data_IF_576388010137
#
_entry.id   IF_576388010137
#
_cell.length_a   1.000
_cell.length_b   1.000
_cell.length_c   1.000
_cell.angle_alpha   90.00
_cell.angle_beta   90.00
_cell.angle_gamma   90.00
#
_symmetry.space_group_name_H-M   'P 1'
#
loop_
_entity.id
_entity.type
_entity.pdbx_description
1 polymer ?
#
# COMPACT_ATOMS: atom_id res chain seq x y z
N UNK A 1 -26.10 -13.77 -87.45
CA UNK A 1 -25.95 -12.06 -86.55
C UNK A 1 -25.90 -12.39 -84.58
N UNK A 2 -24.65 -12.36 -84.33
CA UNK A 2 -23.95 -13.12 -83.08
C UNK A 2 -23.79 -11.94 -82.29
N UNK A 3 -24.75 -11.23 -80.89
CA UNK A 3 -23.95 -10.33 -80.20
C UNK A 3 -23.20 -10.74 -79.33
N UNK A 4 -21.76 -10.50 -79.36
CA UNK A 4 -21.19 -10.66 -78.17
C UNK A 4 -20.98 -9.91 -76.91
N UNK A 5 -21.79 -10.30 -75.93
CA UNK A 5 -21.58 -9.81 -74.43
C UNK A 5 -19.99 -9.98 -74.19
N UNK A 6 -19.62 -8.88 -74.02
CA UNK A 6 -18.60 -9.34 -72.74
C UNK A 6 -18.68 -8.39 -71.60
N UNK A 7 -18.53 -9.77 -71.11
CA UNK A 7 -18.81 -9.14 -69.56
C UNK A 7 -17.19 -9.14 -68.73
N UNK A 8 -17.00 -8.06 -68.63
CA UNK A 8 -15.76 -7.49 -67.78
C UNK A 8 -16.38 -7.62 -66.63
N UNK A 9 -15.73 -8.58 -65.67
CA UNK A 9 -15.21 -8.94 -64.90
C UNK A 9 -14.16 -8.15 -64.13
N UNK A 10 -14.11 -6.99 -62.95
CA UNK A 10 -13.27 -6.27 -62.53
C UNK A 10 -13.05 -7.15 -61.08
N UNK A 11 -12.13 -7.84 -61.26
CA UNK A 11 -11.71 -8.49 -59.59
C UNK A 11 -11.29 -6.89 -59.01
N UNK A 12 -11.87 -6.78 -58.15
CA UNK A 12 -11.27 -5.55 -57.29
C UNK A 12 -10.90 -6.54 -55.97
N UNK A 13 -9.61 -6.79 -55.97
CA UNK A 13 -8.49 -7.04 -55.05
C UNK A 13 -8.68 -5.94 -53.79
N UNK A 14 -9.49 -6.14 -52.51
CA UNK A 14 -9.58 -5.67 -51.71
C UNK A 14 -7.94 -5.98 -51.12
N UNK A 15 -7.00 -5.34 -51.03
CA UNK A 15 -5.83 -5.10 -50.13
C UNK A 15 -6.65 -4.77 -49.03
N UNK A 16 -6.94 -5.56 -47.96
CA UNK A 16 -7.08 -5.54 -46.67
C UNK A 16 -5.40 -5.29 -46.11
N UNK A 17 -4.89 -4.12 -46.20
CA UNK A 17 -4.26 -3.79 -45.21
C UNK A 17 -4.31 -3.58 -43.73
N UNK A 18 -4.68 -4.47 -43.47
CA UNK A 18 -4.64 -4.73 -41.40
C UNK A 18 -3.43 -4.04 -41.19
N UNK A 19 -3.99 -3.05 -40.49
CA UNK A 19 -2.90 -1.52 -39.96
C UNK A 19 -3.40 -2.67 -38.65
N UNK A 20 -2.75 -3.09 -38.04
CA UNK A 20 -2.61 -3.26 -36.35
C UNK A 20 -2.07 -2.22 -35.98
N UNK A 21 -2.82 -1.44 -35.83
CA UNK A 21 -2.90 -0.14 -34.77
C UNK A 21 -3.43 -0.80 -33.77
N UNK A 22 -2.20 -1.12 -32.82
CA UNK A 22 -2.24 -1.65 -31.72
C UNK A 22 -2.27 -0.49 -31.17
N UNK A 23 -3.84 0.63 -30.37
CA UNK A 23 -3.52 1.76 -29.89
C UNK A 23 -1.81 1.97 -29.04
N UNK A 24 -0.63 2.14 -29.46
CA UNK A 24 0.03 2.76 -28.68
C UNK A 24 -0.03 3.51 -27.63
N UNK A 25 -0.49 2.98 -26.46
CA UNK A 25 -0.37 3.71 -25.57
C UNK A 25 0.93 4.69 -25.18
N UNK A 26 0.52 5.71 -25.42
CA UNK A 26 1.91 6.52 -25.88
C UNK A 26 2.93 6.43 -24.54
N UNK A 27 4.03 6.39 -24.82
CA UNK A 27 4.82 6.01 -23.81
C UNK A 27 5.25 6.82 -23.23
N UNK A 28 4.57 7.26 -22.51
CA UNK A 28 5.10 8.75 -21.06
C UNK A 28 5.42 7.45 -20.04
N UNK A 29 6.84 7.53 -19.99
CA UNK A 29 7.60 7.86 -19.23
C UNK A 29 7.29 8.69 -17.87
N UNK A 30 6.55 8.20 -17.07
CA UNK A 30 5.94 9.56 -16.15
C UNK A 30 7.21 9.70 -15.66
N UNK A 31 7.38 11.57 -15.94
CA UNK A 31 8.71 12.20 -15.59
C UNK A 31 9.45 12.12 -14.52
N UNK A 32 8.27 11.36 -13.58
CA UNK A 32 8.73 11.55 -12.04
C UNK A 32 8.56 9.76 -11.16
N UNK A 33 8.98 9.03 -12.41
CA UNK A 33 9.36 7.53 -11.53
C UNK A 33 9.99 7.26 -11.02
N UNK A 34 10.61 6.76 -9.70
CA UNK A 34 9.63 6.44 -8.94
C UNK A 34 9.41 7.64 -8.46
N UNK A 35 7.96 7.73 -7.63
CA UNK A 35 7.77 9.11 -6.98
C UNK A 35 8.01 8.79 -5.86
N UNK A 36 8.51 10.55 -5.33
CA UNK A 36 9.52 10.56 -3.99
C UNK A 36 8.76 11.52 -3.44
N UNK A 37 8.19 11.25 -1.74
CA UNK A 37 8.03 11.29 -0.64
C UNK A 37 9.04 11.86 -0.08
N UNK A 38 9.53 13.27 0.46
CA UNK A 38 11.27 13.69 0.99
C UNK A 38 10.54 14.35 2.00
N UNK A 39 11.27 14.44 3.20
CA UNK A 39 11.01 15.64 4.36
C UNK A 39 10.65 16.88 4.53
N UNK A 40 10.04 17.53 4.89
CA UNK A 40 9.50 18.37 5.08
C UNK A 40 8.63 19.33 6.12
N UNK A 41 9.97 20.43 6.20
CA UNK A 41 9.88 21.13 7.02
C UNK A 41 8.58 21.75 7.41
N UNK A 42 7.71 22.32 6.57
CA UNK A 42 5.76 22.43 6.30
C UNK A 42 5.47 21.41 6.69
N UNK A 43 5.37 20.41 6.62
CA UNK A 43 4.66 19.17 6.86
C UNK A 43 4.63 19.43 8.22
N UNK A 44 6.14 19.10 8.62
CA UNK A 44 6.20 18.77 10.21
C UNK A 44 5.57 19.83 11.23
N UNK A 45 5.61 21.46 10.47
CA UNK A 45 4.96 22.17 11.27
C UNK A 45 3.58 21.90 11.19
N UNK A 46 3.60 21.61 10.29
CA UNK A 46 1.47 21.40 9.99
C UNK A 46 1.08 20.08 11.10
N UNK A 47 1.85 19.03 10.86
CA UNK A 47 1.54 17.91 11.93
C UNK A 47 1.48 18.55 13.11
N UNK A 48 2.31 19.06 13.74
CA UNK A 48 2.74 19.62 15.31
C UNK A 48 1.70 20.62 15.77
N UNK A 49 1.38 21.53 15.12
CA UNK A 49 0.23 22.24 15.25
C UNK A 49 -0.89 21.48 15.06
N UNK A 50 -1.56 20.40 13.67
CA UNK A 50 -2.65 19.89 14.26
C UNK A 50 -2.80 18.15 15.39
N UNK A 51 -1.66 18.03 15.69
CA UNK A 51 -1.18 17.55 17.36
C UNK A 51 -1.88 18.23 18.17
N UNK A 52 -1.18 19.30 18.57
CA UNK A 52 -1.16 20.24 19.74
C UNK A 52 -3.22 20.65 19.63
N UNK A 53 -3.17 21.07 18.50
CA UNK A 53 -4.90 21.40 18.61
C UNK A 53 -5.73 20.09 18.88
N UNK A 54 -5.10 18.74 18.70
CA UNK A 54 -6.05 17.30 18.59
C UNK A 54 -5.76 17.24 20.64
N UNK A 55 -4.78 17.41 21.31
CA UNK A 55 -4.75 17.61 22.53
C UNK A 55 -5.54 18.31 23.31
N UNK A 56 -5.49 19.74 22.72
CA UNK A 56 -6.42 20.50 23.30
C UNK A 56 -7.76 20.17 23.37
N UNK A 57 -8.27 19.74 22.15
CA UNK A 57 -10.17 19.68 21.78
C UNK A 57 -10.29 18.32 22.50
N UNK A 58 -9.48 17.48 23.26
CA UNK A 58 -9.52 16.42 24.02
C UNK A 58 -9.31 16.92 25.46
N UNK A 59 -8.93 17.99 25.81
CA UNK A 59 -8.55 18.51 27.21
C UNK A 59 -7.11 17.21 27.90
N UNK A 60 -6.29 16.82 26.78
CA UNK A 60 -5.50 16.05 27.45
C UNK A 60 -4.08 16.85 27.77
N UNK A 61 -2.89 16.42 28.31
CA UNK A 61 -2.16 17.58 28.31
C UNK A 61 -1.17 17.50 27.14
N UNK A 62 -0.61 18.58 27.11
CA UNK A 62 0.41 18.34 26.09
C UNK A 62 1.73 17.82 25.89
N UNK A 63 1.98 16.47 25.15
CA UNK A 63 2.98 16.33 24.73
C UNK A 63 3.74 16.57 23.37
N UNK A 64 4.91 16.67 23.39
CA UNK A 64 5.32 16.35 22.27
C UNK A 64 5.03 14.99 21.14
N UNK A 65 4.56 15.20 20.11
CA UNK A 65 3.87 14.24 19.26
C UNK A 65 5.39 13.26 18.88
N UNK A 66 5.18 11.96 19.07
CA UNK A 66 5.86 11.12 17.83
C UNK A 66 5.11 10.45 16.63
N UNK A 67 5.83 10.84 15.80
CA UNK A 67 5.46 11.50 14.27
C UNK A 67 6.47 10.78 13.39
N UNK A 68 5.91 10.07 12.24
CA UNK A 68 6.89 9.49 11.44
C UNK A 68 7.86 10.58 10.72
N UNK A 69 9.01 9.97 10.48
CA UNK A 69 10.20 11.20 9.81
C UNK A 69 9.52 11.94 8.91
N UNK A 70 9.24 11.42 8.37
CA UNK A 70 9.05 11.80 6.21
C UNK A 70 7.80 12.23 5.94
N UNK A 71 6.50 11.73 6.61
CA UNK A 71 5.54 11.79 6.22
C UNK A 71 4.58 12.23 7.27
N UNK A 72 5.35 12.77 8.48
CA UNK A 72 4.48 12.97 10.12
C UNK A 72 3.04 12.76 10.13
N UNK A 73 2.35 11.62 10.12
CA UNK A 73 1.77 10.79 10.91
C UNK A 73 1.82 10.68 12.54
N UNK A 74 1.26 9.83 13.15
CA UNK A 74 1.51 9.95 14.43
C UNK A 74 1.51 8.42 14.27
N UNK A 75 2.97 8.03 14.87
CA UNK A 75 3.33 6.57 14.76
C UNK A 75 2.93 6.09 16.26
N UNK A 76 3.09 6.73 17.13
CA UNK A 76 2.42 6.40 18.47
C UNK A 76 1.37 7.84 19.33
N UNK A 77 0.71 6.82 20.53
CA UNK A 77 0.15 8.23 21.37
C UNK A 77 1.12 8.11 22.64
N UNK A 78 2.22 7.93 22.65
CA UNK A 78 3.20 7.88 23.51
C UNK A 78 3.34 9.23 24.33
N UNK A 79 2.86 9.21 25.75
CA UNK A 79 2.74 10.60 26.38
C UNK A 79 1.56 11.00 26.83
N UNK A 80 0.55 10.46 26.22
CA UNK A 80 -0.97 10.42 26.27
C UNK A 80 -1.71 9.47 27.09
N UNK A 81 -1.57 10.24 29.02
CA UNK A 81 -1.88 9.24 30.02
C UNK A 81 -3.39 9.19 30.20
N UNK A 82 -3.63 7.96 30.05
CA UNK A 82 -5.39 7.82 29.98
C UNK A 82 -5.86 7.39 28.67
N UNK A 83 -4.97 7.70 27.48
CA UNK A 83 -5.73 7.74 26.21
C UNK A 83 -6.90 9.22 25.97
N UNK A 84 -7.48 9.09 24.40
CA UNK A 84 -8.40 9.91 24.23
C UNK A 84 -9.58 9.65 24.06
N UNK A 85 -10.60 10.21 24.94
CA UNK A 85 -11.79 10.15 24.73
C UNK A 85 -12.59 10.37 23.45
N UNK A 86 -13.27 9.63 23.05
CA UNK A 86 -13.81 10.03 21.77
C UNK A 86 -15.12 9.72 21.75
N UNK A 87 -15.58 8.68 23.07
CA UNK A 87 -16.99 8.91 22.95
C UNK A 87 -17.49 9.33 24.20
N UNK A 88 -18.54 10.21 23.89
CA UNK A 88 -19.15 11.56 25.24
C UNK A 88 -20.15 10.74 25.79
N UNK A 89 -21.03 9.69 25.23
CA UNK A 89 -21.81 8.70 25.69
C UNK A 89 -21.68 7.35 25.67
N UNK A 90 -22.02 6.60 27.01
CA UNK A 90 -21.91 5.60 27.29
C UNK A 90 -23.11 4.72 26.25
N UNK A 91 -22.39 3.55 25.36
CA UNK A 91 -23.46 2.97 24.62
C UNK A 91 -24.21 2.15 25.19
N UNK A 92 -25.43 1.87 24.67
CA UNK A 92 -26.25 0.67 24.75
C UNK A 92 -25.89 -0.86 24.82
N UNK A 93 -26.24 -1.27 25.83
CA UNK A 93 -25.52 -2.71 25.67
C UNK A 93 -26.12 -3.51 24.61
N UNK A 94 -24.90 -4.03 23.50
CA UNK A 94 -24.63 -4.52 22.56
C UNK A 94 -24.24 -3.86 21.49
N UNK A 95 -24.05 -2.21 21.20
CA UNK A 95 -23.64 -1.69 20.45
C UNK A 95 -22.55 -1.12 20.68
N UNK A 96 -21.86 -1.29 21.63
CA UNK A 96 -20.53 -0.93 22.01
C UNK A 96 -20.00 -0.80 20.46
N UNK A 97 -19.30 -1.80 20.00
CA UNK A 97 -18.57 -2.12 18.85
C UNK A 97 -18.81 -1.29 17.85
N UNK A 98 -20.43 -0.97 17.36
CA UNK A 98 -20.98 0.21 16.57
C UNK A 98 -20.35 1.37 16.79
N UNK A 99 -20.55 1.98 18.08
CA UNK A 99 -20.39 2.57 18.66
C UNK A 99 -18.86 3.16 18.41
N UNK A 100 -18.15 2.83 18.77
CA UNK A 100 -16.89 2.82 19.06
C UNK A 100 -16.23 2.85 17.26
N UNK A 101 -16.67 2.15 16.19
CA UNK A 101 -16.43 2.04 15.35
C UNK A 101 -16.74 3.66 14.40
N UNK A 102 -17.85 3.90 14.74
CA UNK A 102 -18.74 5.39 14.44
C UNK A 102 -17.95 6.62 14.75
N UNK A 103 -17.44 6.47 16.20
CA UNK A 103 -16.68 7.33 16.79
C UNK A 103 -14.86 7.40 16.53
N UNK A 104 -14.49 6.11 16.31
CA UNK A 104 -13.77 6.39 15.61
C UNK A 104 -13.60 7.11 13.89
N UNK A 105 -14.29 6.34 13.13
CA UNK A 105 -14.87 7.22 11.71
C UNK A 105 -14.48 8.57 11.82
N UNK A 106 -15.72 9.51 12.87
CA UNK A 106 -15.55 10.77 13.38
C UNK A 106 -14.80 11.11 14.10
N UNK A 107 -13.51 10.54 14.64
CA UNK A 107 -12.04 11.11 14.77
C UNK A 107 -11.23 10.67 13.78
N UNK A 108 -11.18 10.08 12.57
CA UNK A 108 -10.40 9.87 11.37
C UNK A 108 -10.71 11.19 10.60
N UNK A 109 -12.36 11.64 10.25
CA UNK A 109 -12.56 12.39 9.31
C UNK A 109 -12.35 14.13 10.27
N UNK A 110 -12.20 13.89 11.70
CA UNK A 110 -11.90 15.38 12.42
C UNK A 110 -10.13 15.81 12.28
N UNK A 111 -9.32 14.59 12.19
CA UNK A 111 -8.12 14.85 12.24
C UNK A 111 -7.68 14.73 11.25
N UNK A 112 -8.05 14.58 9.63
CA UNK A 112 -7.47 13.92 8.57
C UNK A 112 -6.56 14.61 8.28
N UNK A 113 -6.09 16.07 8.59
CA UNK A 113 -5.19 16.94 8.01
C UNK A 113 -3.64 16.16 9.30
N UNK A 114 -4.11 15.65 10.30
CA UNK A 114 -2.90 15.27 11.32
C UNK A 114 -2.89 13.62 10.79
N UNK A 115 -3.53 12.98 10.14
CA UNK A 115 -3.82 10.91 9.84
C UNK A 115 -3.24 10.87 8.53
N UNK A 116 -3.45 12.46 7.55
CA UNK A 116 -3.33 12.11 6.32
C UNK A 116 -4.09 11.18 5.14
N UNK A 117 -5.10 10.80 6.02
CA UNK A 117 -6.39 9.96 5.40
C UNK A 117 -7.74 10.79 6.50
N UNK A 118 -8.70 10.39 5.79
CA UNK A 118 -10.41 10.35 5.74
C UNK A 118 -11.14 9.07 5.64
N UNK A 119 -12.06 9.02 6.07
CA UNK A 119 -12.92 7.68 6.24
C UNK A 119 -13.21 7.51 4.16
N UNK A 120 -12.85 8.25 3.56
CA UNK A 120 -13.00 7.56 1.96
C UNK A 120 -12.12 7.22 1.45
N UNK A 121 -10.95 7.69 2.33
CA UNK A 121 -9.26 6.44 1.56
C UNK A 121 -9.04 5.51 2.30
N UNK A 122 -9.95 5.45 3.40
CA UNK A 122 -9.19 4.28 4.30
C UNK A 122 -10.56 3.44 4.04
N UNK A 123 -10.47 1.84 4.49
CA UNK A 123 -11.27 0.56 5.11
C UNK A 123 -10.95 0.11 6.06
N UNK A 124 -11.97 -0.21 7.06
CA UNK A 124 -11.90 -1.13 7.95
C UNK A 124 -11.68 -2.70 7.23
N UNK A 125 -10.56 -3.17 7.73
CA UNK A 125 -9.74 -4.55 7.24
C UNK A 125 -9.80 -5.48 8.30
N UNK A 126 -10.11 -5.40 9.25
CA UNK A 126 -9.82 -6.40 10.59
C UNK A 126 -9.66 -5.62 11.77
N UNK A 127 -9.55 -6.94 13.04
CA UNK A 127 -9.47 -6.23 14.28
C UNK A 127 -10.18 -7.53 15.15
N UNK A 128 -9.81 -7.75 16.23
CA UNK A 128 -9.94 -8.05 17.52
C UNK A 128 -10.63 -7.49 18.45
N UNK A 129 -11.43 -8.15 18.88
CA UNK A 129 -12.05 -7.35 20.20
C UNK A 129 -11.41 -8.56 21.80
N UNK A 130 -11.84 -8.06 22.91
CA UNK A 130 -11.10 -8.37 23.96
C UNK A 130 -12.59 -7.62 24.67
N UNK A 131 -12.81 -8.23 26.02
CA UNK A 131 -13.27 -7.57 26.76
C UNK A 131 -13.17 -6.13 27.46
N UNK A 132 -11.49 -5.59 27.63
CA UNK A 132 -11.79 -4.35 27.90
C UNK A 132 -10.91 -3.43 26.38
N UNK A 133 -10.77 -3.95 25.40
CA UNK A 133 -10.26 -3.06 24.65
C UNK A 133 -10.51 -4.05 23.12
N UNK A 134 -10.93 -2.97 21.97
CA UNK A 134 -10.82 -3.30 20.34
C UNK A 134 -9.73 -2.79 19.85
N UNK A 135 -9.42 -3.56 18.65
CA UNK A 135 -7.97 -3.47 18.17
C UNK A 135 -8.95 -3.45 16.60
N UNK A 136 -8.70 -2.09 16.34
CA UNK A 136 -9.21 -1.41 14.76
C UNK A 136 -7.87 -1.14 13.53
N UNK A 137 -7.97 -2.16 12.63
CA UNK A 137 -7.08 -2.46 11.40
C UNK A 137 -7.51 -1.64 9.97
N UNK A 138 -7.29 -0.50 9.79
CA UNK A 138 -7.75 0.68 8.44
C UNK A 138 -6.28 0.16 7.45
N UNK A 139 -6.59 -0.20 6.44
CA UNK A 139 -5.80 -0.14 5.12
C UNK A 139 -5.88 0.93 4.13
N UNK A 140 -5.38 1.82 3.36
CA UNK A 140 -5.29 2.66 2.57
C UNK A 140 -5.89 2.18 1.37
N UNK A 141 -7.13 2.99 0.42
CA UNK A 141 -7.69 2.47 -0.39
C UNK A 141 -7.84 3.86 -1.66
N UNK A 142 -7.47 4.45 -1.73
CA UNK A 142 -6.83 5.88 -2.25
C UNK A 142 -6.32 5.47 -3.39
N UNK A 143 -4.96 4.23 -3.76
CA UNK A 143 -4.40 4.01 -4.73
C UNK A 143 -5.37 2.97 -5.69
N UNK A 144 -4.56 2.66 -6.84
CA UNK A 144 -4.84 2.23 -8.09
C UNK A 144 -5.28 0.08 -7.37
N UNK A 145 -3.67 0.41 -6.90
CA UNK A 145 -3.30 -1.43 -6.16
C UNK A 145 -2.84 -1.22 -4.50
N UNK A 146 -3.29 -2.00 -4.22
CA UNK A 146 -2.68 -2.52 -2.40
C UNK A 146 -1.41 -1.90 -1.94
N UNK A 147 -1.59 -1.02 -1.07
CA UNK A 147 0.19 -0.64 -0.01
C UNK A 147 0.44 -1.96 0.23
N UNK A 148 1.92 -2.22 0.09
CA UNK A 148 2.36 -3.30 0.58
C UNK A 148 3.06 -3.23 1.95
N UNK A 149 3.94 -4.12 2.31
CA UNK A 149 4.31 -3.91 3.65
C UNK A 149 3.61 -3.45 4.72
N UNK A 150 4.44 -2.83 5.61
CA UNK A 150 3.70 -2.14 7.08
C UNK A 150 3.18 -0.71 6.37
N UNK A 151 3.26 -0.39 5.51
CA UNK A 151 2.54 0.85 5.02
C UNK A 151 1.13 0.89 5.12
N UNK A 152 0.32 1.94 4.61
CA UNK A 152 -1.02 2.06 4.20
C UNK A 152 -1.67 1.52 5.19
N UNK A 153 -1.37 1.24 6.77
CA UNK A 153 -1.86 0.81 7.48
C UNK A 153 -2.34 1.53 8.90
N UNK A 154 -3.42 1.73 9.58
CA UNK A 154 -3.23 2.26 10.88
C UNK A 154 -3.97 1.47 11.94
N UNK A 155 -3.39 1.11 12.33
CA UNK A 155 -4.02 0.66 13.52
C UNK A 155 -4.59 1.37 14.85
N UNK A 156 -5.58 0.87 15.43
CA UNK A 156 -5.92 2.07 16.59
C UNK A 156 -6.39 0.59 17.51
N UNK A 157 -6.30 0.98 18.68
CA UNK A 157 -6.61 0.09 20.16
C UNK A 157 -7.57 1.27 20.88
N UNK A 158 -8.52 0.72 21.51
CA UNK A 158 -9.77 1.34 21.65
C UNK A 158 -10.04 0.80 23.07
N UNK A 159 -10.13 1.32 23.99
CA UNK A 159 -11.00 0.91 25.45
C UNK A 159 -12.51 0.51 25.77
N UNK A 160 -12.85 0.06 25.77
CA UNK A 160 -14.56 -0.39 26.50
C UNK A 160 -15.02 0.77 26.56
N UNK A 161 -14.44 1.60 27.39
CA UNK A 161 -15.34 2.99 28.04
C UNK A 161 -15.10 4.49 26.70
N UNK A 162 -14.42 3.90 25.35
CA UNK A 162 -14.65 4.72 23.94
C UNK A 162 -13.39 5.75 24.84
N UNK A 163 -12.07 5.33 24.57
CA UNK A 163 -11.02 5.77 24.97
C UNK A 163 -9.92 5.41 23.64
N UNK A 164 -9.12 6.24 22.67
CA UNK A 164 -8.07 5.92 21.94
C UNK A 164 -6.87 5.55 23.00
N UNK A 165 -6.50 4.17 22.95
CA UNK A 165 -5.18 4.03 23.98
C UNK A 165 -3.96 3.83 22.99
N UNK A 166 -4.24 3.46 21.80
CA UNK A 166 -3.08 3.91 20.91
C UNK A 166 -3.14 3.80 19.36
N UNK A 167 -2.39 4.31 18.64
CA UNK A 167 -2.23 4.91 17.25
C UNK A 167 -1.40 4.60 16.81
N UNK A 168 -1.29 3.61 15.83
CA UNK A 168 -0.48 3.50 14.66
C UNK A 168 -0.37 3.89 13.18
N UNK A 169 0.01 5.01 12.84
CA UNK A 169 -0.65 5.41 11.63
C UNK A 169 0.58 5.03 10.81
N UNK A 170 0.60 4.17 9.85
CA UNK A 170 1.33 4.31 8.88
C UNK A 170 0.98 5.04 7.27
N UNK A 171 0.03 5.48 6.94
CA UNK A 171 -0.76 5.82 5.65
C UNK A 171 0.49 7.09 5.00
N UNK A 172 0.47 6.80 3.75
CA UNK A 172 1.50 7.55 2.95
C UNK A 172 0.52 8.22 2.38
N UNK A 173 1.18 9.55 1.99
CA UNK A 173 0.94 10.76 1.32
C UNK A 173 0.63 10.45 -0.30
N UNK A 174 -0.70 10.84 -0.68
CA UNK A 174 -0.88 10.13 -2.18
C UNK A 174 -0.12 10.79 -3.12
N UNK A 175 0.91 10.08 -3.41
CA UNK A 175 1.55 9.96 -4.83
C UNK A 175 0.97 9.94 -6.31
N UNK A 176 0.95 10.47 -7.40
CA UNK A 176 0.76 9.84 -8.93
C UNK A 176 1.86 8.89 -9.36
N UNK A 177 1.38 7.64 -9.09
CA UNK A 177 1.88 6.51 -9.93
C UNK A 177 1.46 5.66 -11.52
N UNK A 178 2.04 5.16 -12.26
CA UNK A 178 1.47 4.45 -13.35
C UNK A 178 0.21 3.90 -13.14
N UNK A 179 -1.00 3.86 -13.81
CA UNK A 179 -2.07 3.36 -13.06
C UNK A 179 -2.10 1.89 -13.85
N UNK A 180 -1.31 1.33 -14.55
CA UNK A 180 -0.53 -0.32 -15.06
C UNK A 180 0.73 -0.31 -14.75
N UNK A 181 0.77 -1.95 -14.78
CA UNK A 181 2.17 -2.58 -15.25
C UNK A 181 2.49 -2.17 -16.35
N UNK A 182 4.14 -2.06 -17.05
CA UNK A 182 4.48 -2.20 -18.05
C UNK A 182 4.94 -3.57 -18.35
N UNK A 183 5.87 -4.30 -16.88
CA UNK A 183 6.26 -5.27 -16.99
C UNK A 183 5.46 -6.27 -16.99
N UNK A 184 5.08 -7.44 -17.99
CA UNK A 184 4.03 -8.60 -17.96
C UNK A 184 4.05 -9.45 -16.91
N UNK A 185 3.27 -9.78 -16.25
CA UNK A 185 3.23 -10.55 -14.81
C UNK A 185 4.12 -12.14 -15.12
N UNK A 186 4.23 -12.60 -16.20
CA UNK A 186 5.27 -14.17 -16.73
C UNK A 186 6.52 -13.43 -17.09
N UNK A 187 6.73 -11.85 -17.53
CA UNK A 187 8.10 -12.03 -17.71
C UNK A 187 8.83 -11.07 -16.25
N UNK A 188 7.45 -10.91 -15.30
CA UNK A 188 8.40 -11.08 -13.74
C UNK A 188 8.36 -12.07 -12.88
N UNK A 189 7.61 -13.38 -12.88
CA UNK A 189 7.52 -14.01 -13.13
C UNK A 189 9.53 -15.10 -13.16
N UNK A 190 9.57 -15.31 -14.31
CA UNK A 190 10.81 -15.57 -15.05
C UNK A 190 11.47 -15.07 -14.52
N UNK A 191 11.90 -14.05 -14.10
CA UNK A 191 13.26 -13.11 -13.00
C UNK A 191 13.29 -13.72 -12.00
N UNK A 192 12.89 -14.25 -11.12
CA UNK A 192 12.82 -14.83 -9.69
C UNK A 192 13.01 -16.67 -10.18
N UNK A 193 12.47 -17.52 -11.01
CA UNK A 193 12.65 -18.73 -11.23
C UNK A 193 14.24 -18.82 -11.58
N UNK A 194 14.25 -19.93 -11.00
CA UNK A 194 15.96 -20.39 -10.62
C UNK A 194 16.71 -19.94 -9.96
N UNK A 195 16.69 -18.66 -9.49
CA UNK A 195 17.34 -18.06 -8.43
C UNK A 195 17.86 -18.70 -7.16
N UNK A 196 19.09 -18.32 -6.74
CA UNK A 196 19.72 -18.92 -5.61
C UNK A 196 19.46 -17.84 -4.69
N UNK A 197 18.78 -18.21 -3.44
CA UNK A 197 18.71 -17.10 -2.23
C UNK A 197 19.29 -17.33 -1.36
N UNK A 198 20.48 -16.50 -0.77
CA UNK A 198 21.34 -16.77 0.88
C UNK A 198 20.52 -16.11 1.80
N UNK A 199 20.61 -17.06 3.19
CA UNK A 199 20.02 -16.93 4.30
C UNK A 199 21.03 -17.49 5.24
N UNK A 200 21.00 -16.90 6.57
CA UNK A 200 21.47 -17.79 7.80
C UNK A 200 20.96 -18.72 8.37
N UNK A 201 21.31 -19.55 8.51
CA UNK A 201 20.72 -20.28 9.86
C UNK A 201 20.81 -19.81 11.58
N UNK A 202 19.96 -21.01 12.29
CA UNK A 202 19.84 -20.54 13.52
C UNK A 202 21.45 -20.57 13.93
N UNK A 203 22.15 -21.05 13.49
CA UNK A 203 24.06 -21.37 14.36
C UNK A 203 24.52 -19.89 13.65
N UNK A 204 23.78 -19.11 12.72
CA UNK A 204 24.42 -17.94 11.51
C UNK A 204 25.49 -18.26 10.52
N UNK A 205 25.53 -19.22 10.19
CA UNK A 205 26.27 -20.19 9.25
C UNK A 205 25.40 -19.31 7.73
N UNK A 206 25.82 -19.07 7.33
CA UNK A 206 25.35 -18.42 5.24
C UNK A 206 24.83 -20.36 4.62
N UNK A 207 23.66 -19.79 4.26
CA UNK A 207 23.07 -21.09 3.60
C UNK A 207 22.58 -20.36 2.12
N UNK A 208 22.61 -21.74 1.49
CA UNK A 208 21.76 -21.10 -0.03
C UNK A 208 20.57 -22.17 -0.54
N UNK A 209 19.69 -21.62 -1.11
CA UNK A 209 18.76 -22.21 -1.40
C UNK A 209 18.17 -21.97 -3.18
N UNK A 210 18.35 -22.52 -4.14
CA UNK A 210 18.10 -22.66 -5.04
C UNK A 210 16.11 -22.85 -5.31
N UNK A 211 15.76 -21.41 -6.02
CA UNK A 211 14.63 -21.70 -6.80
C UNK A 211 14.33 -22.63 -7.48
N UNK A 212 13.70 -23.70 -7.73
CA UNK A 212 13.48 -23.94 -8.72
C UNK A 212 12.77 -23.23 -10.39
N UNK A 213 11.91 -24.47 -10.72
CA UNK A 213 11.39 -23.84 -12.10
C UNK A 213 10.16 -22.88 -11.82
N UNK A 214 9.27 -22.50 -12.85
CA UNK A 214 8.43 -21.78 -12.76
C UNK A 214 7.05 -21.60 -11.73
N UNK A 215 7.37 -23.19 -11.96
CA UNK A 215 6.49 -23.67 -11.02
C UNK A 215 6.40 -23.58 -9.54
N UNK A 216 7.78 -23.27 -8.83
CA UNK A 216 8.13 -22.61 -7.62
C UNK A 216 7.83 -21.47 -7.66
N UNK A 217 6.91 -20.68 -8.01
CA UNK A 217 7.09 -19.28 -8.06
C UNK A 217 5.73 -18.48 -8.82
N UNK A 218 5.01 -18.09 -8.01
CA UNK A 218 3.62 -17.31 -7.68
C UNK A 218 3.78 -15.91 -7.82
N UNK A 219 3.47 -14.98 -8.78
CA UNK A 219 2.96 -13.91 -8.50
C UNK A 219 2.01 -13.95 -7.86
N UNK A 220 1.75 -12.78 -6.91
CA UNK A 220 0.63 -12.82 -6.41
C UNK A 220 -0.60 -11.76 -6.78
N UNK A 221 0.21 -10.36 -6.88
CA UNK A 221 -1.17 -9.08 -7.63
C UNK A 221 0.21 -8.16 -7.77
N UNK A 222 -0.05 -7.16 -8.21
CA UNK A 222 0.78 -5.79 -8.21
C UNK A 222 0.21 -5.22 -7.00
N UNK A 223 1.44 -4.17 -6.83
CA UNK A 223 1.70 -3.23 -5.67
C UNK A 223 2.06 -2.07 -5.64
N UNK A 224 1.28 -0.71 -4.83
CA UNK A 224 2.25 -0.17 -4.30
C UNK A 224 3.35 -0.33 -3.28
N UNK A 225 4.36 -0.35 -3.62
CA UNK A 225 5.35 -0.90 -3.11
C UNK A 225 6.63 0.83 -2.34
N UNK A 226 6.05 0.98 -1.13
CA UNK A 226 7.18 2.52 -0.24
C UNK A 226 8.08 1.54 -0.19
N UNK A 227 9.16 2.23 -0.10
CA UNK A 227 10.70 1.67 0.17
C UNK A 227 11.26 2.79 0.34
N UNK A 228 11.55 3.06 2.25
CA UNK A 228 12.25 3.67 2.97
C UNK A 228 14.11 4.39 2.78
N UNK A 229 14.29 4.78 2.57
CA UNK A 229 15.50 5.61 2.49
C UNK A 229 16.27 6.24 3.40
N UNK A 230 17.54 6.97 3.43
CA UNK A 230 17.82 7.87 4.80
C UNK A 230 16.93 8.77 4.67
N UNK A 231 16.34 9.63 4.05
CA UNK A 231 15.73 11.27 3.96
C UNK A 231 14.29 11.55 3.19
N UNK A 232 14.01 10.07 2.58
CA UNK A 232 13.07 9.70 1.46
C UNK A 232 12.79 8.92 1.46
N UNK A 233 11.05 8.34 1.19
CA UNK A 233 10.38 6.95 0.33
C UNK A 233 10.19 7.46 -1.05
N UNK A 234 10.86 6.20 -1.65
CA UNK A 234 10.52 6.33 -2.91
C UNK A 234 9.53 4.96 -3.31
N UNK A 235 8.16 5.75 -4.29
CA UNK A 235 6.88 4.84 -3.89
C UNK A 235 7.04 4.18 -5.35
N UNK A 236 7.03 2.67 -5.42
CA UNK A 236 7.12 1.95 -6.93
C UNK A 236 5.65 1.30 -6.93
N UNK A 237 5.31 0.83 -8.39
CA UNK A 237 4.51 0.40 -8.64
C UNK A 237 5.48 -1.53 -9.00
N UNK A 238 5.26 -2.73 -8.42
CA UNK A 238 5.89 -3.51 -7.82
C UNK A 238 4.70 -4.60 -8.44
N UNK A 239 5.56 -5.95 -8.47
CA UNK A 239 5.07 -6.91 -8.70
C UNK A 239 5.16 -7.87 -7.53
N UNK A 240 4.49 -8.27 -6.41
CA UNK A 240 4.81 -8.97 -4.94
C UNK A 240 4.55 -10.57 -5.68
N UNK A 241 5.91 -11.07 -5.80
CA UNK A 241 5.78 -12.90 -6.26
C UNK A 241 6.70 -13.67 -4.54
N UNK A 242 5.50 -14.92 -4.80
CA UNK A 242 6.21 -15.55 -3.79
C UNK A 242 7.18 -16.83 -4.56
N UNK A 243 8.26 -16.75 -4.29
CA UNK A 243 8.95 -18.31 -4.38
C UNK A 243 9.64 -19.09 -3.35
N UNK A 244 9.70 -20.62 -3.85
CA UNK A 244 9.94 -21.56 -3.23
C UNK A 244 8.81 -21.91 -2.28
N UNK A 245 8.89 -23.47 -1.72
CA UNK A 245 7.78 -23.95 -1.29
C UNK A 245 7.65 -23.96 0.04
N UNK A 246 8.63 -24.75 0.81
CA UNK A 246 9.18 -25.01 2.23
C UNK A 246 10.43 -23.93 3.02
N UNK A 247 11.05 -23.55 1.99
CA UNK A 247 11.28 -21.87 2.29
C UNK A 247 10.95 -21.12 1.20
N UNK A 248 10.32 -20.45 1.27
CA UNK A 248 9.80 -19.15 0.54
C UNK A 248 10.26 -17.77 1.40
N UNK A 249 10.91 -16.86 -0.15
CA UNK A 249 10.69 -15.30 -0.44
C UNK A 249 9.42 -14.70 -0.70
N UNK A 250 9.34 -13.52 -0.71
CA UNK A 250 8.65 -12.59 -1.17
C UNK A 250 9.70 -11.72 -1.79
N UNK A 251 9.49 -12.07 -3.42
CA UNK A 251 10.42 -10.77 -4.16
C UNK A 251 9.26 -9.64 -5.07
N UNK A 252 9.83 -8.24 -4.79
CA UNK A 252 9.47 -7.34 -5.55
C UNK A 252 9.83 -6.68 -6.36
N UNK A 253 8.95 -6.66 -7.95
CA UNK A 253 9.88 -6.84 -8.99
C UNK A 253 9.65 -5.31 -9.31
N UNK A 254 9.93 -4.29 -9.75
CA UNK A 254 9.28 -3.07 -9.91
C UNK A 254 8.40 -3.35 -11.63
N UNK A 255 7.53 -3.23 -11.46
CA UNK A 255 6.48 -3.39 -12.81
C UNK A 255 6.33 -2.42 -13.77
N UNK A 256 7.63 -1.13 -13.85
CA UNK A 256 7.66 -0.40 -15.02
C UNK A 256 8.70 -0.32 -15.70
N UNK A 257 9.95 -0.89 -14.93
CA UNK A 257 11.50 -1.29 -15.41
C UNK A 257 11.75 -2.75 -15.53
N UNK A 258 11.12 -3.52 -14.52
CA UNK A 258 11.37 -4.49 -14.05
C UNK A 258 12.91 -5.03 -13.33
N UNK A 259 13.01 -4.33 -12.58
CA UNK A 259 14.57 -4.19 -11.55
C UNK A 259 13.84 -4.70 -10.43
N UNK A 260 14.88 -5.23 -9.71
CA UNK A 260 14.84 -6.10 -7.99
C UNK A 260 14.10 -4.91 -7.11
N UNK A 261 12.98 -4.99 -6.26
CA UNK A 261 13.38 -3.43 -5.74
C UNK A 261 13.55 -4.21 -4.21
N UNK A 262 13.39 -5.24 -3.52
CA UNK A 262 13.26 -6.05 -2.47
C UNK A 262 12.84 -7.70 -2.82
N UNK A 263 13.49 -7.88 -1.45
CA UNK A 263 13.64 -9.61 -0.76
C UNK A 263 12.94 -9.35 0.66
N UNK A 264 12.21 -10.47 1.08
CA UNK A 264 12.27 -10.63 2.27
C UNK A 264 12.01 -12.24 2.53
N UNK A 265 12.90 -12.45 3.47
CA UNK A 265 12.66 -13.86 3.70
C UNK A 265 11.17 -14.09 4.86
N UNK A 266 10.85 -15.17 4.46
CA UNK A 266 8.69 -15.46 4.64
C UNK A 266 9.39 -16.74 6.24
N UNK A 267 10.58 -16.93 6.51
CA UNK A 267 11.27 -18.54 7.39
C UNK A 267 11.20 -17.60 8.54
N UNK A 268 11.74 -17.95 9.43
CA UNK A 268 12.25 -17.84 10.71
C UNK A 268 13.93 -18.72 10.56
N UNK A 269 15.05 -18.75 11.29
CA UNK A 269 15.95 -20.06 10.71
C UNK A 269 16.28 -19.62 12.48
#
# INVERSE_FOLDING_TARGET
>A
MILFRLTFIIAVAILLVGCDASPQVPNTTQKNYPAIIRDSTERREKAEREWRRMLDAYNVQQTPPDLNPIFYTPHSLLGVTGGIQMLTVKPEPGSETIALREAMKGFIDRWRELLGADTSSISLTGGDNSDTVQRLIYRQVNYAFPVAGNFGEMVAVVSADGRLMQLDDRFIPVVELPLRPQIEREAAQKKVAGRTFTYSDIAGREQRAQIGGIDEVTVKRAVILPIEKSDMIEVHLAWEIVAGKSLSWTVYIDAINGEELKVIQNFQT
#
